data_IF_372378738133
#
_entry.id   IF_372378738133
#
_cell.length_a   1.000
_cell.length_b   1.000
_cell.length_c   1.000
_cell.angle_alpha   90.00
_cell.angle_beta   90.00
_cell.angle_gamma   90.00
#
_symmetry.space_group_name_H-M   'P 1'
#
loop_
_entity.id
_entity.type
_entity.pdbx_description
1 polymer ?
#
# COMPACT_ATOMS: atom_id res chain seq x y z
N UNK A 1 4.39 4.77 -10.63
CA UNK A 1 4.93 5.83 -9.66
C UNK A 1 5.04 7.34 -10.67
N UNK A 2 4.06 8.42 -10.85
CA UNK A 2 4.79 9.86 -11.25
C UNK A 2 5.97 9.98 -10.05
N UNK A 3 7.36 10.32 -10.54
CA UNK A 3 8.63 11.18 -9.58
C UNK A 3 8.38 12.67 -10.52
N UNK A 4 9.17 13.71 -9.31
CA UNK A 4 9.45 14.90 -9.12
C UNK A 4 9.55 15.51 -10.67
N UNK A 5 10.83 14.23 -11.44
CA UNK A 5 11.17 14.78 -12.92
C UNK A 5 10.31 14.31 -13.98
N UNK A 6 8.94 14.41 -13.50
CA UNK A 6 8.08 14.32 -14.89
C UNK A 6 8.27 12.32 -15.52
N UNK A 7 8.69 11.63 -14.91
CA UNK A 7 9.02 10.34 -15.35
C UNK A 7 8.05 9.46 -14.69
N UNK A 8 7.31 8.57 -15.49
CA UNK A 8 6.94 6.96 -14.43
C UNK A 8 7.66 6.35 -14.32
N UNK A 9 7.74 5.46 -13.17
CA UNK A 9 8.58 4.60 -12.50
C UNK A 9 7.53 3.11 -12.76
N UNK A 10 7.92 1.91 -13.60
CA UNK A 10 7.53 0.86 -12.72
C UNK A 10 7.68 -0.27 -12.00
N UNK A 11 7.44 -0.46 -10.36
CA UNK A 11 7.41 -1.05 -9.95
C UNK A 11 7.73 -2.96 -9.91
N UNK A 12 9.38 -3.34 -10.32
CA UNK A 12 9.25 -4.59 -11.01
C UNK A 12 8.95 -5.86 -10.50
N UNK A 13 7.76 -6.48 -10.43
CA UNK A 13 7.13 -7.61 -10.31
C UNK A 13 7.91 -8.64 -10.34
N UNK A 14 8.10 -8.97 -11.95
CA UNK A 14 8.84 -10.41 -12.35
C UNK A 14 9.82 -10.05 -13.15
N UNK A 15 9.95 -8.53 -13.75
CA UNK A 15 10.80 -8.22 -14.22
C UNK A 15 12.18 -7.96 -13.65
N UNK A 16 13.15 -8.00 -14.12
CA UNK A 16 14.87 -7.81 -13.40
C UNK A 16 14.54 -6.96 -13.47
N UNK A 17 14.19 -5.85 -13.84
CA UNK A 17 14.40 -3.92 -14.28
C UNK A 17 13.38 -3.13 -14.22
N UNK A 18 13.54 -2.37 -13.79
CA UNK A 18 12.98 -1.13 -13.30
C UNK A 18 12.47 -0.42 -14.56
N UNK A 19 11.38 -0.36 -15.40
CA UNK A 19 10.99 0.41 -16.69
C UNK A 19 10.66 2.02 -15.80
N UNK A 20 11.35 2.44 -16.68
CA UNK A 20 11.13 4.10 -16.70
C UNK A 20 10.42 4.48 -18.41
N UNK A 21 9.34 5.79 -18.34
CA UNK A 21 8.34 5.52 -19.31
C UNK A 21 8.86 7.37 -19.10
N UNK A 22 9.19 8.25 -20.20
CA UNK A 22 9.53 9.64 -20.08
C UNK A 22 7.79 9.87 -21.23
N UNK A 23 6.68 10.57 -20.40
CA UNK A 23 5.98 11.26 -21.52
C UNK A 23 5.96 12.01 -22.39
N UNK A 24 6.97 12.82 -21.78
CA UNK A 24 7.29 14.12 -22.99
C UNK A 24 8.31 13.84 -24.42
N UNK A 25 9.04 12.02 -24.03
CA UNK A 25 9.59 12.39 -25.90
C UNK A 25 8.78 10.86 -26.10
N UNK A 26 7.75 10.00 -24.93
CA UNK A 26 7.17 8.81 -25.17
C UNK A 26 8.60 7.48 -25.66
N UNK A 27 9.83 7.91 -25.02
CA UNK A 27 10.26 6.62 -24.64
C UNK A 27 10.28 5.45 -23.21
N UNK A 28 11.06 4.89 -23.63
CA UNK A 28 11.32 3.79 -22.32
C UNK A 28 12.75 3.25 -21.97
N UNK A 29 13.11 3.46 -20.64
CA UNK A 29 14.45 3.23 -21.04
C UNK A 29 14.24 1.72 -19.47
N UNK A 30 15.37 0.93 -19.33
CA UNK A 30 15.01 -0.27 -18.11
C UNK A 30 16.48 0.12 -17.79
N UNK A 31 16.41 -0.06 -16.47
CA UNK A 31 17.63 0.12 -15.24
C UNK A 31 17.75 -0.52 -14.13
N UNK A 32 18.60 -1.16 -13.60
CA UNK A 32 19.18 -2.01 -12.61
C UNK A 32 19.47 -3.36 -12.78
N UNK A 33 19.52 -4.23 -11.51
CA UNK A 33 19.66 -5.53 -11.74
C UNK A 33 19.24 -6.34 -10.94
N UNK A 34 17.73 -7.03 -10.64
CA UNK A 34 16.78 -7.21 -9.61
C UNK A 34 16.26 -8.61 -9.61
N UNK A 35 16.77 -9.79 -8.94
CA UNK A 35 17.01 -10.82 -9.63
C UNK A 35 15.57 -11.36 -8.35
N UNK A 36 14.79 -12.67 -8.82
CA UNK A 36 13.98 -13.33 -8.24
C UNK A 36 12.70 -13.11 -8.81
N UNK A 37 11.12 -13.46 -8.09
CA UNK A 37 9.75 -13.23 -8.84
C UNK A 37 8.76 -12.50 -7.93
N UNK A 38 7.65 -12.28 -8.60
CA UNK A 38 6.72 -11.72 -7.53
C UNK A 38 7.29 -10.93 -6.28
N UNK A 39 8.16 -10.00 -6.58
CA UNK A 39 9.27 -8.97 -5.50
C UNK A 39 8.78 -8.23 -4.73
N UNK A 40 7.92 -7.12 -5.90
CA UNK A 40 7.35 -6.42 -4.74
C UNK A 40 6.24 -5.78 -5.57
N UNK A 41 5.09 -5.09 -4.68
CA UNK A 41 3.92 -4.76 -5.40
C UNK A 41 3.40 -3.29 -4.83
N UNK A 42 2.54 -2.69 -5.45
CA UNK A 42 2.90 -0.94 -5.30
C UNK A 42 4.50 -0.52 -5.00
N UNK A 43 4.41 0.93 -5.69
CA UNK A 43 5.17 1.90 -5.31
C UNK A 43 4.52 2.97 -4.19
N UNK A 44 5.93 3.64 -3.77
CA UNK A 44 5.19 5.11 -2.77
C UNK A 44 6.14 5.77 -3.36
N UNK A 45 6.15 7.04 -3.81
CA UNK A 45 7.26 8.41 -3.61
C UNK A 45 7.37 9.10 -2.40
N UNK A 46 8.29 9.34 -1.61
CA UNK A 46 8.71 9.79 -0.79
C UNK A 46 9.23 10.96 -0.91
N UNK A 47 8.67 11.40 -0.18
CA UNK A 47 9.79 13.10 0.49
C UNK A 47 10.93 13.94 -0.30
N UNK A 48 11.88 12.72 0.16
CA UNK A 48 13.78 12.43 -0.57
C UNK A 48 13.47 12.52 -1.97
N UNK A 49 11.91 12.46 -2.58
CA UNK A 49 12.14 12.49 -4.16
C UNK A 49 12.27 11.08 -4.62
N UNK A 50 12.68 9.85 -4.16
CA UNK A 50 12.71 8.42 -4.16
C UNK A 50 11.39 7.52 -4.07
N UNK A 51 11.65 6.37 -4.57
CA UNK A 51 10.39 5.55 -4.85
C UNK A 51 10.93 4.47 -4.26
N UNK A 52 9.89 3.83 -3.75
CA UNK A 52 9.79 2.56 -2.60
C UNK A 52 8.78 1.36 -2.74
N UNK A 53 9.35 0.63 -3.55
CA UNK A 53 8.50 -0.57 -3.84
C UNK A 53 8.27 -1.58 -2.40
N UNK A 54 6.73 -2.41 -2.47
CA UNK A 54 6.73 -2.48 -0.95
C UNK A 54 6.90 -4.18 -1.37
N UNK A 55 8.03 -4.85 -0.57
CA UNK A 55 8.12 -6.29 -0.76
C UNK A 55 7.07 -7.28 -0.16
N UNK A 56 6.87 -8.19 -1.75
CA UNK A 56 5.50 -8.74 -1.51
C UNK A 56 6.44 -10.57 -1.03
N UNK A 57 7.10 -10.66 -2.13
CA UNK A 57 8.07 -12.21 -1.61
C UNK A 57 9.78 -11.71 -1.60
N UNK A 58 10.23 -10.71 -2.19
CA UNK A 58 11.37 -9.79 -1.71
C UNK A 58 11.65 -9.79 -0.20
N UNK A 59 12.69 -10.59 0.00
CA UNK A 59 13.44 -10.16 1.57
C UNK A 59 13.77 -8.65 1.64
N UNK A 60 13.89 -7.64 0.90
CA UNK A 60 14.09 -6.34 0.75
C UNK A 60 13.25 -5.13 0.11
N UNK A 61 13.53 -4.08 0.63
CA UNK A 61 12.57 -3.04 0.62
C UNK A 61 13.21 -2.63 -1.13
N UNK A 62 12.70 -2.31 -2.10
CA UNK A 62 13.41 -1.38 -3.78
C UNK A 62 12.95 -0.29 -3.43
N UNK A 63 14.45 0.82 -3.52
CA UNK A 63 14.78 2.01 -3.34
C UNK A 63 14.26 2.39 -4.72
N UNK A 64 14.40 3.21 -5.58
CA UNK A 64 14.58 3.59 -6.59
C UNK A 64 14.76 5.24 -6.85
N UNK A 65 15.85 5.18 -7.10
CA UNK A 65 16.46 6.72 -7.39
C UNK A 65 16.27 7.17 -9.10
N UNK A 66 15.10 8.08 -9.02
CA UNK A 66 14.60 8.90 -10.44
C UNK A 66 16.35 9.26 -10.99
N UNK A 67 16.64 10.57 -10.10
CA UNK A 67 17.91 11.52 -10.34
C UNK A 67 18.60 10.48 -11.25
N UNK A 68 19.82 9.30 -10.39
CA UNK A 68 20.99 8.68 -10.83
C UNK A 68 20.12 7.54 -11.84
N UNK A 69 19.19 7.37 -11.79
CA UNK A 69 18.84 5.58 -12.20
C UNK A 69 19.53 4.54 -11.61
N UNK A 70 19.19 4.49 -10.15
CA UNK A 70 20.27 3.61 -9.54
C UNK A 70 18.86 3.01 -8.72
N UNK A 71 19.25 1.76 -8.35
CA UNK A 71 18.52 1.03 -7.57
C UNK A 71 19.17 0.43 -6.11
N UNK A 72 18.73 0.77 -5.04
CA UNK A 72 19.04 -0.10 -3.76
C UNK A 72 18.27 -0.66 -2.78
N UNK A 73 18.85 -1.66 -2.72
CA UNK A 73 18.18 -2.76 -1.93
C UNK A 73 17.82 -2.72 -0.45
N UNK A 74 17.53 -2.82 0.57
CA UNK A 74 18.02 -2.83 2.32
C UNK A 74 16.79 -3.38 3.07
N UNK A 75 16.56 -3.86 4.22
CA UNK A 75 16.03 -4.35 4.94
C UNK A 75 16.18 -5.85 5.04
N UNK A 76 15.98 -6.51 5.92
CA UNK A 76 15.75 -8.30 6.21
C UNK A 76 14.46 -8.76 6.43
N UNK A 77 13.65 -8.84 5.37
CA UNK A 77 12.31 -9.22 5.73
C UNK A 77 11.89 -10.44 5.42
N UNK A 78 11.48 -11.59 6.41
CA UNK A 78 11.57 -13.00 5.96
C UNK A 78 9.54 -12.87 5.46
N UNK A 79 9.83 -13.57 5.28
CA UNK A 79 8.19 -14.36 4.80
C UNK A 79 7.98 -14.21 3.03
N UNK A 80 6.68 -14.91 3.25
CA UNK A 80 6.17 -14.93 1.47
C UNK A 80 4.75 -13.80 1.87
N UNK A 81 3.88 -13.75 0.51
CA UNK A 81 3.17 -13.12 -0.19
C UNK A 81 3.27 -11.63 1.65
N UNK A 82 3.54 -11.15 1.88
CA UNK A 82 4.11 -10.03 3.01
C UNK A 82 2.90 -8.88 3.06
N UNK A 83 3.65 -8.18 2.22
CA UNK A 83 2.76 -6.59 2.37
C UNK A 83 2.12 -6.53 0.77
N UNK A 84 0.95 -5.87 0.67
CA UNK A 84 0.30 -5.12 -0.54
C UNK A 84 0.26 -3.70 -0.91
N UNK A 85 0.80 -3.05 -0.90
CA UNK A 85 0.71 -1.56 -1.39
C UNK A 85 0.95 -0.71 -0.32
N UNK A 86 1.51 0.44 -0.52
CA UNK A 86 2.03 1.01 0.53
C UNK A 86 1.86 2.85 0.76
N UNK A 87 1.78 3.15 2.08
CA UNK A 87 1.07 4.66 2.62
C UNK A 87 1.89 5.39 3.25
N UNK A 88 2.27 6.99 2.43
CA UNK A 88 3.08 7.74 2.55
C UNK A 88 2.28 8.17 4.27
N UNK A 89 2.92 8.32 4.62
CA UNK A 89 2.60 8.77 6.09
C UNK A 89 2.56 10.39 6.66
N UNK A 90 2.02 11.31 7.39
CA UNK A 90 2.83 12.03 7.69
C UNK A 90 4.30 12.75 8.21
N UNK A 91 4.41 11.53 8.74
CA UNK A 91 5.46 11.87 9.39
C UNK A 91 6.95 11.43 8.35
N UNK A 92 6.38 11.53 7.33
CA UNK A 92 7.38 11.44 6.04
C UNK A 92 7.75 9.82 5.83
N UNK A 93 7.35 8.45 6.79
CA UNK A 93 7.90 7.33 6.77
C UNK A 93 6.63 6.29 6.00
N UNK A 94 6.91 5.28 5.28
CA UNK A 94 6.16 4.76 4.55
C UNK A 94 5.62 3.34 5.17
N UNK A 95 4.17 3.22 5.54
CA UNK A 95 3.61 2.09 6.05
C UNK A 95 3.15 1.07 5.06
N UNK A 96 3.61 -0.07 4.90
CA UNK A 96 3.57 -1.85 3.97
C UNK A 96 2.43 -2.37 4.66
N UNK A 97 1.45 -2.56 3.87
CA UNK A 97 -0.07 -2.86 4.60
C UNK A 97 -0.05 -4.62 4.57
N UNK A 98 -0.43 -5.74 5.56
CA UNK A 98 0.12 -6.88 5.64
C UNK A 98 -1.06 -7.27 5.03
N UNK A 99 -0.72 -8.14 4.16
CA UNK A 99 -1.49 -9.62 3.82
C UNK A 99 -1.16 -10.48 4.51
N UNK A 100 -0.03 -11.40 4.31
CA UNK A 100 0.42 -12.03 4.76
C UNK A 100 0.98 -12.33 6.28
N UNK A 101 1.77 -11.01 6.20
CA UNK A 101 3.07 -10.86 7.10
C UNK A 101 1.62 -10.54 8.24
N UNK A 102 2.01 -11.26 9.65
CA UNK A 102 1.68 -11.00 11.21
C UNK A 102 1.94 -8.97 11.35
N UNK A 103 2.77 -8.68 10.75
CA UNK A 103 3.21 -7.26 11.35
C UNK A 103 3.40 -6.24 10.48
N UNK A 104 2.73 -4.86 10.53
CA UNK A 104 3.24 -3.68 9.73
C UNK A 104 4.66 -3.44 9.78
N UNK A 105 4.61 -3.16 8.14
CA UNK A 105 5.84 -2.81 7.82
C UNK A 105 6.49 -1.37 7.61
N UNK A 106 7.02 -0.84 8.54
CA UNK A 106 6.79 0.44 8.55
C UNK A 106 8.61 0.81 7.89
N UNK A 107 8.87 1.91 7.14
CA UNK A 107 10.47 2.00 5.91
C UNK A 107 10.42 3.55 6.66
N UNK A 108 11.46 3.54 7.20
CA UNK A 108 12.12 5.17 7.16
C UNK A 108 12.73 5.21 5.91
N UNK A 109 12.70 6.40 4.78
CA UNK A 109 13.32 6.70 3.70
C UNK A 109 14.81 7.77 4.00
N UNK A 110 14.67 8.26 5.06
CA UNK A 110 15.65 9.23 5.42
C UNK A 110 17.04 7.79 6.01
N UNK A 111 16.79 6.62 7.14
CA UNK A 111 17.80 6.20 7.61
C UNK A 111 17.84 5.02 6.53
N UNK A 112 17.31 4.39 5.62
CA UNK A 112 17.04 3.55 4.54
C UNK A 112 16.62 2.07 5.55
N UNK A 113 16.19 2.00 6.75
CA UNK A 113 15.64 1.36 8.00
C UNK A 113 14.45 0.68 7.54
N UNK A 114 14.16 -0.29 8.30
CA UNK A 114 12.77 -0.88 8.49
C UNK A 114 12.45 -1.83 9.80
N UNK A 115 11.20 -0.97 10.01
CA UNK A 115 10.60 -1.81 11.61
C UNK A 115 9.61 -2.44 11.14
N UNK A 116 9.43 -3.37 12.03
CA UNK A 116 7.93 -4.46 12.37
C UNK A 116 7.18 -4.35 13.25
N UNK A 117 5.80 -3.85 13.25
CA UNK A 117 4.76 -4.03 14.54
C UNK A 117 3.51 -4.19 14.27
N UNK A 118 2.56 -4.78 15.31
CA UNK A 118 1.24 -4.96 15.56
C UNK A 118 1.48 -6.30 15.60
N UNK A 119 0.11 -7.18 15.83
CA UNK A 119 -0.01 -8.76 15.93
C UNK A 119 -0.98 -9.11 15.23
N UNK A 120 -1.06 -9.44 14.25
CA UNK A 120 -2.06 -9.71 12.66
C UNK A 120 -2.08 -11.14 12.21
N UNK A 121 -2.96 -11.93 12.55
CA UNK A 121 -3.16 -13.12 12.05
C UNK A 121 -3.93 -13.07 11.18
N UNK A 122 -3.99 -14.14 10.63
CA UNK A 122 -4.36 -14.74 9.27
C UNK A 122 -3.80 -14.24 7.86
N UNK A 123 -4.33 -14.71 6.56
CA UNK A 123 -3.74 -14.55 5.36
C UNK A 123 -4.41 -13.62 4.54
N UNK A 124 -4.07 -12.89 3.39
CA UNK A 124 -4.90 -12.37 2.62
C UNK A 124 -5.83 -11.52 2.92
N UNK A 125 -5.11 -10.82 4.19
CA UNK A 125 -6.26 -9.74 5.53
C UNK A 125 -6.49 -9.01 4.54
N UNK A 126 -5.48 -7.45 4.23
CA UNK A 126 -5.61 -6.19 3.62
C UNK A 126 -5.02 -6.42 2.49
N UNK A 127 -5.38 -5.39 1.60
CA UNK A 127 -4.84 -4.87 0.01
C UNK A 127 -4.68 -3.52 -0.59
N UNK A 128 -3.93 -3.06 -0.21
CA UNK A 128 -3.49 -1.57 -0.53
C UNK A 128 -4.16 -0.51 1.41
N UNK A 129 -3.87 0.26 1.16
CA UNK A 129 -4.46 1.39 2.20
C UNK A 129 -4.10 2.63 2.24
N UNK A 130 -5.61 3.68 2.98
CA UNK A 130 -5.61 5.09 2.71
C UNK A 130 -4.92 5.61 4.23
N UNK A 131 -4.29 7.06 3.55
CA UNK A 131 -3.61 7.78 4.59
C UNK A 131 -5.01 9.21 5.03
N UNK A 132 -5.71 9.15 6.40
CA UNK A 132 -6.95 9.91 6.60
C UNK A 132 -6.62 11.20 7.04
N UNK A 133 -7.28 12.34 7.11
CA UNK A 133 -7.05 13.53 7.37
C UNK A 133 -7.08 12.70 9.11
N UNK A 134 -6.88 12.60 9.66
CA UNK A 134 -6.64 12.25 11.57
C UNK A 134 -5.55 11.50 11.39
N UNK A 135 -4.54 11.30 10.34
CA UNK A 135 -3.21 11.27 10.36
C UNK A 135 -3.30 9.85 10.43
N UNK A 136 -4.22 8.69 10.48
CA UNK A 136 -4.06 7.46 10.69
C UNK A 136 -4.41 6.54 9.11
N UNK A 137 -3.67 5.52 9.30
CA UNK A 137 -3.38 4.60 7.78
C UNK A 137 -4.88 3.81 7.78
N UNK A 138 -6.19 3.32 6.75
CA UNK A 138 -6.63 2.31 7.19
C UNK A 138 -6.11 1.64 6.11
N UNK A 139 -6.14 0.10 6.27
CA UNK A 139 -5.51 -0.73 5.51
C UNK A 139 -7.31 -1.74 5.23
N UNK A 140 -7.36 -1.58 3.67
CA UNK A 140 -8.45 -2.48 3.22
C UNK A 140 -8.67 -4.11 3.21
N UNK A 141 -9.72 -4.27 3.61
CA UNK A 141 -10.02 -5.59 4.21
C UNK A 141 -10.86 -6.19 3.02
N UNK A 142 -9.90 -7.01 2.48
CA UNK A 142 -10.03 -8.30 1.55
C UNK A 142 -10.44 -9.42 1.64
N UNK A 143 -9.79 -10.53 3.00
CA UNK A 143 -10.25 -11.64 3.44
C UNK A 143 -10.65 -11.35 5.23
N UNK A 144 -10.02 -10.60 5.47
CA UNK A 144 -9.86 -10.08 7.10
C UNK A 144 -11.49 -9.43 7.55
N UNK A 145 -12.25 -9.89 8.25
CA UNK A 145 -13.04 -9.66 8.59
C UNK A 145 -13.41 -8.24 9.61
N UNK A 146 -12.24 -7.57 9.70
CA UNK A 146 -12.24 -6.40 10.23
C UNK A 146 -11.69 -5.35 9.41
N UNK A 147 -11.96 -3.87 9.34
CA UNK A 147 -10.81 -3.05 9.08
C UNK A 147 -9.14 -2.63 9.87
N UNK A 148 -8.34 -2.66 9.20
CA UNK A 148 -7.32 -2.59 9.87
C UNK A 148 -7.09 -0.39 10.24
N UNK A 149 -6.92 -0.35 11.31
CA UNK A 149 -6.59 1.04 11.80
C UNK A 149 -4.84 1.29 12.00
N UNK A 150 -4.11 1.50 11.52
CA UNK A 150 -2.85 2.12 11.91
C UNK A 150 -2.44 2.97 12.37
N UNK A 151 -1.85 3.05 13.48
CA UNK A 151 -1.37 4.99 14.25
C UNK A 151 -0.21 4.69 14.17
N UNK A 152 0.97 6.06 12.92
CA UNK A 152 1.95 5.98 12.48
C UNK A 152 2.67 6.89 14.04
N UNK A 153 2.08 7.38 14.76
CA UNK A 153 2.44 8.02 15.73
C UNK A 153 2.77 7.11 17.06
N UNK A 154 2.40 6.13 17.39
CA UNK A 154 2.40 5.29 18.34
C UNK A 154 2.72 3.68 17.93
N UNK A 155 2.76 3.65 16.81
CA UNK A 155 3.12 2.25 16.09
C UNK A 155 2.58 1.20 16.97
N UNK A 156 0.92 2.23 16.45
CA UNK A 156 0.06 0.73 17.00
C UNK A 156 -1.40 0.20 16.02
N UNK A 157 -1.90 -0.60 16.25
CA UNK A 157 -2.82 -1.36 15.27
C UNK A 157 -4.34 -1.43 16.15
N UNK A 158 -4.85 -1.31 15.05
CA UNK A 158 -6.70 -1.26 15.92
C UNK A 158 -7.12 -2.38 14.57
N UNK A 159 -8.39 -3.18 15.10
CA UNK A 159 -9.27 -3.73 14.06
C UNK A 159 -10.53 -3.31 14.61
N UNK A 160 -11.60 -3.58 13.56
CA UNK A 160 -12.36 -2.63 14.01
C UNK A 160 -13.68 -3.06 13.08
N UNK A 161 -14.85 -2.98 12.74
CA UNK A 161 -15.89 -3.78 12.06
C UNK A 161 -16.45 -5.43 12.19
N UNK A 162 -17.01 -5.70 11.91
CA UNK A 162 -17.56 -7.15 11.69
C UNK A 162 -17.84 -7.25 10.08
N UNK A 163 -17.35 -7.79 9.11
CA UNK A 163 -17.16 -7.76 7.80
C UNK A 163 -17.63 -9.03 7.03
N UNK A 164 -18.13 -9.76 6.75
CA UNK A 164 -18.28 -11.28 6.22
C UNK A 164 -17.32 -11.18 5.27
N UNK A 165 -17.55 -12.37 4.70
CA UNK A 165 -16.70 -13.01 3.09
C UNK A 165 -15.55 -12.84 3.04
N UNK A 166 -14.98 -13.36 1.62
CA UNK A 166 -13.36 -13.15 1.09
C UNK A 166 -13.62 -12.71 -0.12
N UNK A 167 -12.27 -11.50 -0.27
CA UNK A 167 -11.43 -10.99 -1.64
C UNK A 167 -13.23 -9.73 -1.70
N UNK A 168 -12.88 -9.02 -0.80
CA UNK A 168 -14.42 -8.28 -0.43
C UNK A 168 -13.71 -7.25 -1.50
N UNK A 169 -12.93 -6.36 -0.70
CA UNK A 169 -11.82 -5.17 -1.68
C UNK A 169 -10.89 -4.88 -1.81
N UNK A 170 -10.61 -4.10 -2.80
CA UNK A 170 -9.34 -3.75 -2.70
C UNK A 170 -9.05 -2.54 -3.50
N UNK A 171 -7.91 -1.90 -2.57
CA UNK A 171 -8.06 -0.22 -2.12
C UNK A 171 -8.98 0.58 -2.49
N UNK A 172 -8.94 2.14 -1.80
CA UNK A 172 -9.69 2.59 -1.16
C UNK A 172 -9.07 3.80 -1.57
N UNK A 173 -10.42 4.89 -1.84
CA UNK A 173 -10.02 6.29 -2.04
C UNK A 173 -10.49 7.04 -0.89
N UNK A 174 -10.01 8.32 -0.41
CA UNK A 174 -10.12 9.25 0.47
C UNK A 174 -10.91 10.45 -0.21
N UNK A 175 -12.22 10.36 -0.07
CA UNK A 175 -13.39 11.42 -0.81
C UNK A 175 -13.30 12.73 -0.04
N UNK A 176 -13.71 14.12 -0.82
CA UNK A 176 -13.88 14.93 -0.02
C UNK A 176 -14.42 15.61 0.84
N UNK A 177 -15.87 14.77 1.76
CA UNK A 177 -16.16 14.80 2.45
C UNK A 177 -15.21 13.92 3.37
N UNK A 178 -13.70 13.49 3.77
CA UNK A 178 -13.02 13.12 4.76
C UNK A 178 -13.34 11.61 5.20
N UNK A 179 -14.22 10.64 4.05
CA UNK A 179 -14.39 9.58 4.18
C UNK A 179 -13.69 8.69 3.23
N UNK A 180 -13.38 7.70 3.63
CA UNK A 180 -13.16 6.66 2.50
C UNK A 180 -14.00 5.39 2.33
N UNK A 181 -13.71 5.16 0.56
CA UNK A 181 -14.47 4.61 0.20
C UNK A 181 -13.55 3.71 -0.60
N UNK A 182 -13.69 2.02 -0.73
CA UNK A 182 -13.38 0.72 -0.81
C UNK A 182 -13.81 0.22 -2.10
N UNK A 183 -13.00 -0.13 -3.49
CA UNK A 183 -13.59 -0.61 -4.48
C UNK A 183 -13.82 -2.14 -4.34
N UNK A 184 -15.24 -2.52 -4.56
CA UNK A 184 -15.26 -3.88 -4.74
C UNK A 184 -14.83 -4.65 -5.42
N UNK A 185 -13.94 -5.71 -5.14
CA UNK A 185 -13.60 -7.02 -6.15
C UNK A 185 -14.59 -8.05 -6.30
N UNK A 186 -15.06 -8.77 -5.37
CA UNK A 186 -16.02 -9.82 -5.38
C UNK A 186 -17.14 -9.70 -4.18
N UNK A 187 -16.99 -8.25 -3.88
CA UNK A 187 -17.96 -7.91 -3.75
C UNK A 187 -19.38 -6.93 -3.73
N UNK A 188 -20.61 -6.36 -3.78
CA UNK A 188 -21.28 -6.81 -4.25
C UNK A 188 -21.99 -5.05 -3.76
N UNK A 189 -21.02 -4.79 -2.42
CA UNK A 189 -21.51 -3.41 -1.41
C UNK A 189 -20.10 -2.55 -1.80
N UNK A 190 -20.08 -1.23 -1.80
CA UNK A 190 -18.79 -0.18 -1.87
C UNK A 190 -18.96 -0.06 -0.25
N UNK A 191 -17.61 -0.30 0.57
CA UNK A 191 -17.58 -0.17 1.89
C UNK A 191 -17.28 1.52 2.16
N UNK A 192 -17.87 2.01 2.92
CA UNK A 192 -17.58 3.25 3.26
C UNK A 192 -16.76 3.25 4.80
N UNK A 193 -15.50 4.39 5.29
CA UNK A 193 -15.13 3.63 6.22
C UNK A 193 -14.97 5.40 6.83
N UNK A 194 -15.49 5.72 8.14
CA UNK A 194 -16.11 6.85 8.41
C UNK A 194 -15.14 6.69 9.89
N UNK A 195 -13.96 7.88 9.55
CA UNK A 195 -12.79 8.39 10.61
C UNK A 195 -13.72 8.54 11.87
N UNK A 196 -15.10 9.77 12.01
CA UNK A 196 -15.79 10.20 12.99
C UNK A 196 -16.34 8.95 14.03
N UNK A 197 -16.62 8.01 13.27
CA UNK A 197 -17.20 6.87 14.23
C UNK A 197 -15.91 5.50 14.47
N UNK A 198 -14.98 5.27 15.27
CA UNK A 198 -14.34 4.38 15.69
C UNK A 198 -14.57 3.01 15.46
N UNK A 199 -16.12 2.60 15.39
CA UNK A 199 -16.46 1.26 15.71
C UNK A 199 -17.53 1.09 14.74
N UNK A 200 -17.76 1.56 13.54
CA UNK A 200 -19.13 0.37 12.73
C UNK A 200 -18.30 1.22 11.23
N UNK A 201 -18.18 0.15 10.31
CA UNK A 201 -18.13 0.49 8.79
C UNK A 201 -19.63 0.39 7.97
N UNK A 202 -20.18 1.39 7.72
CA UNK A 202 -21.31 1.74 7.10
C UNK A 202 -21.45 0.71 5.76
N UNK A 203 -22.00 -0.30 5.58
CA UNK A 203 -22.37 -0.85 3.49
C UNK A 203 -23.25 0.50 3.07
N UNK A 204 -22.79 0.61 1.91
CA UNK A 204 -23.52 1.46 0.85
C UNK A 204 -24.34 0.22 0.41
N UNK A 205 -25.67 0.00 -0.04
CA UNK A 205 -26.19 -0.71 -1.38
C UNK A 205 -25.78 0.18 -2.38
N UNK A 206 -25.03 -0.66 -3.30
CA UNK A 206 -25.39 -0.43 -4.85
C UNK A 206 -26.45 -0.33 -5.83
N UNK A 207 -27.69 0.29 -4.91
CA UNK A 207 -28.72 0.72 -6.01
C UNK A 207 -28.80 1.41 -6.85
N UNK A 208 -27.21 2.09 -7.08
CA UNK A 208 -26.79 3.60 -8.03
C UNK A 208 -26.16 2.92 -9.59
N UNK A 209 -25.84 1.84 -9.69
CA UNK A 209 -25.42 1.22 -11.09
C UNK A 209 -26.17 0.66 -12.59
N UNK A 210 -27.81 0.86 -12.02
CA UNK A 210 -29.09 0.62 -13.23
C UNK A 210 -29.06 2.09 -14.01
N UNK A 211 -28.27 2.94 -13.76
CA UNK A 211 -29.14 4.20 -14.89
C UNK A 211 -27.93 4.16 -15.86
N UNK A 212 -27.42 3.80 -16.71
CA UNK A 212 -27.11 4.27 -18.27
C UNK A 212 -28.46 3.22 -19.02
#
# INVERSE_FOLDING_TARGET
>A
MLAPNGKIYCIPFESTQVLEIDPSTQTTALFGNLSGTAKWIGGVLAPNGKIYGIPLESTQVLEIDPITQTTTLFGNLAGTGKWRGGVLATNGKIYGIPSDSTQVLEIDPSTQTTTLFGNLSGTGKWYGGVLAPNGKIYGIPRNSTQVLEIDPNTQTTTLFGNLSGINKWVGGVLAPNGKIYCMPFSSTQVLEIDQSFTRIPKYMLSAYFNKL
#
